data_IF_135348009555
#
_entry.id   IF_135348009555
#
_cell.length_a   1.000
_cell.length_b   1.000
_cell.length_c   1.000
_cell.angle_alpha   90.00
_cell.angle_beta   90.00
_cell.angle_gamma   90.00
#
_symmetry.space_group_name_H-M   'P 1'
#
loop_
_entity.id
_entity.type
_entity.pdbx_description
1 polymer ?
#
# COMPACT_ATOMS: atom_id res chain seq x y z
N UNK A 1 6.39 -5.02 -7.61
CA UNK A 1 5.74 -5.80 -6.60
C UNK A 1 5.78 -5.99 -5.44
N UNK A 2 4.83 -5.23 -4.73
CA UNK A 2 5.16 -4.86 -3.35
C UNK A 2 4.74 -6.56 -1.98
N UNK A 3 5.61 -6.54 -1.03
CA UNK A 3 5.17 -7.54 -0.69
C UNK A 3 3.83 -7.95 0.49
N UNK A 4 3.25 -9.03 0.84
CA UNK A 4 2.27 -9.05 1.89
C UNK A 4 2.83 -9.27 3.14
N UNK A 5 4.14 -9.28 3.63
CA UNK A 5 4.38 -9.29 5.06
C UNK A 5 4.86 -7.58 5.30
N UNK A 6 4.86 -7.63 6.99
CA UNK A 6 5.00 -6.48 7.72
C UNK A 6 6.89 -6.59 7.57
N UNK A 7 7.28 -5.35 7.81
CA UNK A 7 8.98 -5.34 7.80
C UNK A 7 8.82 -4.73 9.21
N UNK A 8 9.29 -5.52 9.95
CA UNK A 8 9.53 -4.23 11.48
C UNK A 8 8.11 -3.92 12.33
N UNK A 9 6.78 -5.11 11.70
CA UNK A 9 5.40 -5.02 12.42
C UNK A 9 4.75 -3.77 11.32
N UNK A 10 5.42 -3.42 10.57
CA UNK A 10 4.53 -2.31 9.31
C UNK A 10 4.87 -3.32 8.10
N UNK A 11 2.95 -3.22 8.03
CA UNK A 11 3.06 -3.79 6.57
C UNK A 11 3.49 -3.60 5.72
N UNK A 12 4.31 -3.81 4.24
CA UNK A 12 5.18 -3.43 3.25
C UNK A 12 4.27 -2.41 2.41
N UNK A 13 2.84 -2.85 2.46
CA UNK A 13 2.22 -2.48 1.44
C UNK A 13 1.68 -0.45 1.91
N UNK A 14 2.13 -0.19 3.25
CA UNK A 14 1.90 0.56 3.67
C UNK A 14 2.99 1.31 4.43
N UNK A 15 4.50 0.66 4.05
CA UNK A 15 5.27 1.55 4.57
C UNK A 15 6.07 2.40 3.98
N UNK A 16 6.03 3.85 4.15
CA UNK A 16 6.46 5.23 3.39
C UNK A 16 7.68 4.79 3.06
N UNK A 17 8.81 4.55 4.48
CA UNK A 17 10.02 4.47 4.81
C UNK A 17 10.82 3.53 3.40
N UNK A 18 10.08 2.26 3.16
CA UNK A 18 10.41 1.50 2.28
C UNK A 18 10.21 1.77 0.95
N UNK A 19 8.92 2.69 0.70
CA UNK A 19 8.76 2.36 -0.84
C UNK A 19 8.83 4.09 -0.94
N UNK A 20 9.38 4.89 -0.43
CA UNK A 20 9.48 6.68 -0.77
C UNK A 20 11.25 6.27 -0.37
N UNK A 21 11.63 6.40 0.89
CA UNK A 21 13.34 6.84 1.13
C UNK A 21 13.78 5.49 0.63
N UNK A 22 13.84 4.72 0.57
CA UNK A 22 14.66 3.45 0.25
C UNK A 22 14.77 3.27 -1.15
N UNK A 23 13.39 2.92 -1.80
CA UNK A 23 13.17 2.44 -2.93
C UNK A 23 13.12 3.48 -3.85
N UNK A 24 12.22 4.72 -3.80
CA UNK A 24 12.68 6.06 -5.06
C UNK A 24 13.81 7.03 -4.36
N UNK A 25 13.92 6.95 -2.89
CA UNK A 25 15.10 7.88 -3.02
C UNK A 25 16.24 7.72 -2.86
N UNK A 26 16.62 6.15 -2.05
CA UNK A 26 18.39 5.54 -2.15
C UNK A 26 18.18 4.85 -3.29
N UNK A 27 17.14 4.11 -3.91
CA UNK A 27 17.70 3.44 -5.21
C UNK A 27 17.63 3.79 -6.23
N UNK A 28 16.53 5.22 -6.57
CA UNK A 28 16.70 5.54 -7.09
C UNK A 28 15.37 5.13 -8.18
N UNK A 29 14.45 4.23 -7.77
CA UNK A 29 13.24 3.54 -9.20
C UNK A 29 12.54 4.75 -9.32
N UNK A 30 12.19 4.87 -10.73
CA UNK A 30 11.12 5.81 -11.23
C UNK A 30 9.61 4.96 -11.71
N UNK A 31 9.91 3.46 -11.60
CA UNK A 31 8.44 2.73 -12.28
C UNK A 31 7.22 3.00 -11.41
N UNK A 32 6.90 1.97 -11.78
CA UNK A 32 5.44 1.93 -10.97
C UNK A 32 5.29 0.54 -10.14
N UNK A 33 4.88 1.09 -8.54
CA UNK A 33 4.69 0.23 -7.50
C UNK A 33 3.38 -0.41 -7.51
N UNK A 34 3.38 -1.93 -7.93
CA UNK A 34 2.11 -2.42 -7.66
C UNK A 34 1.62 -3.50 -6.73
N UNK A 35 1.07 -3.41 -5.88
CA UNK A 35 0.32 -3.86 -4.56
C UNK A 35 0.08 -5.42 -4.92
N UNK A 36 0.55 -6.48 -4.53
CA UNK A 36 0.18 -8.18 -4.01
C UNK A 36 -1.22 -8.21 -4.50
N UNK A 37 -1.97 -9.19 -4.78
CA UNK A 37 -3.17 -9.94 -4.58
C UNK A 37 -4.19 -9.34 -3.37
N UNK A 38 -5.00 -8.39 -2.94
CA UNK A 38 -5.88 -7.96 -1.85
C UNK A 38 -4.76 -7.59 -1.01
N UNK A 39 -4.05 -7.08 -1.09
CA UNK A 39 -3.17 -6.55 -0.26
C UNK A 39 -3.01 -5.42 0.87
N UNK A 40 -3.36 -4.24 0.38
CA UNK A 40 -4.32 -3.12 0.65
C UNK A 40 -5.08 -3.53 2.04
N UNK A 41 -6.27 -4.99 1.40
CA UNK A 41 -7.24 -5.13 2.37
C UNK A 41 -6.71 -6.19 3.64
N UNK A 42 -5.62 -6.76 3.40
CA UNK A 42 -4.62 -7.63 4.40
C UNK A 42 -3.80 -6.76 5.19
N UNK A 43 -3.83 -5.25 4.93
CA UNK A 43 -2.64 -4.81 5.48
C UNK A 43 -3.61 -4.07 6.57
N UNK A 44 -4.92 -3.61 6.12
CA UNK A 44 -6.08 -3.28 7.05
C UNK A 44 -6.17 -3.89 7.94
N UNK A 45 -6.33 -5.45 7.69
CA UNK A 45 -7.00 -6.90 8.54
C UNK A 45 -5.82 -6.62 9.72
N UNK A 46 -4.48 -6.37 9.51
CA UNK A 46 -3.42 -6.31 10.39
C UNK A 46 -3.14 -5.21 10.95
N UNK A 47 -3.41 -4.11 10.63
CA UNK A 47 -3.51 -2.76 11.59
C UNK A 47 -5.21 -2.47 12.26
N UNK A 48 -5.68 -2.99 13.14
CA UNK A 48 -6.82 -3.03 14.15
C UNK A 48 -7.23 -1.41 13.87
N UNK A 49 -8.80 -1.61 13.24
CA UNK A 49 -9.84 -0.80 13.53
C UNK A 49 -10.04 0.87 12.04
N UNK A 50 -9.24 0.71 11.31
CA UNK A 50 -8.90 1.78 10.07
C UNK A 50 -10.21 1.59 9.41
N UNK A 51 -11.10 2.31 8.61
CA UNK A 51 -11.98 2.17 7.65
C UNK A 51 -11.27 1.52 6.30
N UNK A 52 -12.15 1.00 5.14
CA UNK A 52 -11.77 0.91 4.10
C UNK A 52 -10.30 1.69 3.32
N UNK A 53 -11.23 2.64 3.27
CA UNK A 53 -10.76 4.56 2.62
C UNK A 53 -9.43 4.88 3.66
N UNK A 54 -9.29 4.71 4.78
CA UNK A 54 -8.28 4.82 5.21
C UNK A 54 -7.46 3.96 5.02
N UNK A 55 -7.51 2.71 4.93
CA UNK A 55 -6.34 1.98 4.16
C UNK A 55 -5.80 2.24 3.06
N UNK A 56 -6.82 2.46 2.11
CA UNK A 56 -6.51 3.02 0.56
C UNK A 56 -5.49 4.45 0.93
N UNK A 57 -6.12 5.11 1.58
CA UNK A 57 -5.19 6.59 1.74
C UNK A 57 -4.19 6.14 1.85
N UNK A 58 -3.70 5.22 3.16
CA UNK A 58 -2.22 5.04 3.65
C UNK A 58 -1.73 4.37 2.46
N UNK A 59 -1.96 3.53 2.13
CA UNK A 59 -1.45 2.96 0.89
C UNK A 59 -0.58 3.29 -0.37
N UNK A 60 -1.61 4.37 -0.95
CA UNK A 60 -1.33 5.66 -1.75
C UNK A 60 -0.60 6.50 -1.30
N UNK A 61 -0.41 7.04 -0.22
CA UNK A 61 0.53 7.94 0.36
C UNK A 61 1.39 7.25 0.79
N UNK A 62 1.60 5.90 0.84
CA UNK A 62 3.23 5.29 1.46
C UNK A 62 3.80 5.04 -0.18
N UNK A 63 3.16 4.99 -1.29
CA UNK A 63 3.75 5.39 -2.25
C UNK A 63 3.51 3.92 -3.14
N UNK A 64 2.02 3.25 -3.29
CA UNK A 64 1.72 2.19 -4.30
C UNK A 64 1.06 2.81 -4.98
N UNK A 65 1.26 3.03 -5.88
CA UNK A 65 0.41 3.28 -7.71
C UNK A 65 -0.66 2.66 -7.83
N UNK A 66 -0.64 1.14 -8.15
CA UNK A 66 -1.57 0.39 -8.44
C UNK A 66 -1.83 -0.96 -7.88
N UNK A 67 -2.94 -1.03 -7.67
CA UNK A 67 -3.82 -1.96 -6.73
C UNK A 67 -4.38 -3.38 -7.76
N UNK A 68 -3.32 -4.78 -7.10
CA UNK A 68 -3.74 -5.67 -7.83
C UNK A 68 -5.11 -6.36 -7.30
N UNK A 69 -5.93 -6.16 -7.83
CA UNK A 69 -7.55 -7.08 -7.28
C UNK A 69 -7.92 -7.00 -6.09
N UNK A 70 -7.97 -5.38 -6.13
CA UNK A 70 -8.09 -4.96 -4.16
C UNK A 70 -9.54 -4.25 -4.67
N UNK A 71 -10.84 -4.83 -4.09
CA UNK A 71 -12.11 -4.27 -4.06
C UNK A 71 -12.00 -2.82 -3.24
N UNK A 72 -11.20 -2.26 -2.04
CA UNK A 72 -10.86 -1.31 -1.50
C UNK A 72 -10.49 -0.31 -2.18
N UNK A 73 -10.15 -0.66 -2.96
CA UNK A 73 -9.31 0.56 -3.90
C UNK A 73 -10.25 0.96 -5.17
N UNK A 74 -10.89 -0.17 -5.56
CA UNK A 74 -12.29 0.33 -6.69
C UNK A 74 -13.13 0.71 -5.81
N UNK A 75 -13.72 0.60 -4.98
CA UNK A 75 -14.82 1.69 -3.86
C UNK A 75 -14.32 3.11 -3.67
N UNK A 76 -13.07 2.82 -2.96
CA UNK A 76 -12.78 4.30 -3.10
C UNK A 76 -12.67 5.51 -3.85
N UNK A 77 -12.11 5.12 -4.79
CA UNK A 77 -11.42 5.65 -6.01
C UNK A 77 -12.37 6.04 -6.76
N UNK A 78 -13.31 5.36 -6.63
CA UNK A 78 -14.97 5.58 -7.60
C UNK A 78 -16.08 6.40 -6.82
N UNK A 79 -15.49 7.15 -5.35
CA UNK A 79 -16.30 8.59 -4.88
C UNK A 79 -15.32 9.58 -5.44
N UNK A 80 -14.25 9.18 -6.16
CA UNK A 80 -13.26 10.87 -6.02
C UNK A 80 -13.12 11.17 -7.45
#
# INVERSE_FOLDING_TARGET
MVALNSLNGTPATSDAWLLKDVLRDQWGFKGITVSDHGAIKRAHQTRYGLRPEDAVRVALKSGINMSMSDEYYSNTCRGW
#
